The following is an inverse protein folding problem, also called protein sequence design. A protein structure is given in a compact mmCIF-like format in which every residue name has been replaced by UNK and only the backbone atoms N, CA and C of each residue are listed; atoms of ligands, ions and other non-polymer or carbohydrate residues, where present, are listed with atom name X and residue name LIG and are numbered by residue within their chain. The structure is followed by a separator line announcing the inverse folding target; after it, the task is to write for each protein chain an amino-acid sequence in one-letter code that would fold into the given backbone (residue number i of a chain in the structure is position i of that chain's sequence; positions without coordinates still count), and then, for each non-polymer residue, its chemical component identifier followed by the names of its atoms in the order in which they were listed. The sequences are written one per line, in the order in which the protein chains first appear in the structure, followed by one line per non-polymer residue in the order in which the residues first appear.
data_IF_698849919958
#
_entry.id   IF_698849919958
#
_cell.length_a   1.000
_cell.length_b   1.000
_cell.length_c   1.000
_cell.angle_alpha   90.00
_cell.angle_beta   90.00
_cell.angle_gamma   90.00
#
_symmetry.space_group_name_H-M   'P 1'
#
loop_
_entity.id
_entity.type
_entity.pdbx_description
1 polymer ?
#
# COMPACT_ATOMS: atom_id res chain seq x y z
N UNK A 1 -7.84 -35.25 6.29
CA UNK A 1 -9.15 -34.24 5.91
C UNK A 1 -8.72 -33.07 5.79
N UNK A 2 -8.32 -32.82 4.26
CA UNK A 2 -7.35 -31.58 3.82
C UNK A 2 -8.33 -29.89 3.39
N UNK A 3 -8.25 -28.80 4.96
CA UNK A 3 -9.04 -28.00 5.16
C UNK A 3 -8.81 -26.71 4.20
N UNK A 4 -7.83 -26.96 3.35
CA UNK A 4 -7.24 -25.59 2.46
C UNK A 4 -7.82 -25.33 0.81
N UNK A 5 -8.94 -25.53 0.82
CA UNK A 5 -9.84 -24.56 -0.39
C UNK A 5 -10.38 -23.60 0.39
N UNK A 6 -10.26 -22.09 -0.02
CA UNK A 6 -11.08 -20.86 0.04
C UNK A 6 -12.28 -21.56 -0.51
N UNK A 7 -13.62 -20.84 0.41
CA UNK A 7 -14.63 -20.86 0.37
C UNK A 7 -15.19 -19.96 -1.20
N UNK A 8 -16.40 -21.00 -1.58
CA UNK A 8 -16.92 -19.59 -2.64
C UNK A 8 -17.07 -18.38 -2.35
N UNK A 9 -17.55 -18.24 -1.37
CA UNK A 9 -17.56 -16.53 -0.82
C UNK A 9 -15.99 -15.43 -0.97
N UNK A 10 -15.48 -16.42 -0.15
CA UNK A 10 -13.87 -16.09 -0.02
C UNK A 10 -13.33 -15.51 -1.18
N UNK A 11 -13.81 -16.18 -2.49
CA UNK A 11 -13.22 -16.37 -4.27
C UNK A 11 -13.99 -15.07 -4.70
N UNK A 12 -15.58 -15.22 -4.54
CA UNK A 12 -16.14 -13.67 -4.84
C UNK A 12 -15.35 -12.73 -4.22
N UNK A 13 -15.40 -12.69 -3.12
CA UNK A 13 -15.24 -11.16 -2.23
C UNK A 13 -13.69 -10.63 -2.37
N UNK A 14 -13.00 -11.59 -2.92
CA UNK A 14 -11.32 -11.41 -3.55
C UNK A 14 -11.35 -10.74 -4.86
N UNK A 15 -12.17 -11.41 -5.42
CA UNK A 15 -12.69 -11.10 -7.09
C UNK A 15 -13.42 -9.61 -7.46
N UNK A 16 -14.33 -9.49 -6.16
CA UNK A 16 -15.10 -8.23 -5.87
C UNK A 16 -14.22 -7.06 -6.09
N UNK A 17 -13.35 -7.32 -4.67
CA UNK A 17 -12.24 -6.09 -4.01
C UNK A 17 -11.49 -6.20 -5.12
N UNK A 18 -10.43 -7.43 -5.98
CA UNK A 18 -9.94 -6.90 -7.37
C UNK A 18 -10.21 -5.79 -8.08
N UNK A 19 -11.57 -6.60 -8.55
CA UNK A 19 -12.10 -6.13 -9.75
C UNK A 19 -12.69 -4.43 -9.62
N UNK A 20 -12.89 -4.24 -8.76
CA UNK A 20 -13.37 -2.77 -7.67
C UNK A 20 -12.19 -2.27 -8.12
N UNK A 21 -10.63 -2.41 -7.52
CA UNK A 21 -9.37 -1.78 -7.18
C UNK A 21 -9.39 -1.67 -8.76
N UNK A 22 -9.22 -2.46 -10.15
CA UNK A 22 -8.82 -2.46 -11.02
C UNK A 22 -9.96 -1.47 -11.89
N UNK A 23 -11.53 -1.16 -11.76
CA UNK A 23 -12.17 -0.33 -12.18
C UNK A 23 -11.90 1.05 -11.93
N UNK A 24 -11.77 1.24 -10.34
CA UNK A 24 -11.25 2.89 -9.85
C UNK A 24 -9.98 3.18 -10.59
N UNK A 25 -8.60 2.14 -10.63
CA UNK A 25 -7.53 2.40 -11.12
C UNK A 25 -7.45 2.93 -12.72
N UNK A 26 -8.22 1.88 -13.58
CA UNK A 26 -8.49 2.43 -14.54
C UNK A 26 -9.23 3.55 -14.98
N UNK A 27 -9.92 3.73 -14.31
CA UNK A 27 -10.99 4.66 -14.51
C UNK A 27 -10.27 6.33 -14.02
N UNK A 28 -9.51 6.04 -13.31
CA UNK A 28 -8.91 7.53 -12.67
C UNK A 28 -7.68 7.87 -13.47
N UNK A 29 -6.71 6.69 -13.86
CA UNK A 29 -5.67 6.58 -14.72
C UNK A 29 -6.04 6.69 -15.99
N UNK A 30 -6.93 6.66 -16.55
CA UNK A 30 -7.74 7.25 -17.90
C UNK A 30 -8.06 8.37 -18.17
N UNK A 31 -8.76 9.00 -17.08
CA UNK A 31 -9.77 10.26 -16.71
C UNK A 31 -8.21 10.97 -16.76
N UNK A 32 -6.99 10.88 -16.06
CA UNK A 32 -5.65 11.66 -15.52
C UNK A 32 -5.05 11.62 -17.05
N UNK A 33 -4.85 10.79 -17.73
CA UNK A 33 -4.27 10.46 -19.16
C UNK A 33 -4.86 11.34 -19.96
N UNK A 34 -6.32 11.32 -19.90
CA UNK A 34 -7.28 12.41 -20.91
C UNK A 34 -6.96 14.07 -20.12
N UNK A 35 -7.13 14.18 -19.25
CA UNK A 35 -7.28 15.48 -18.58
C UNK A 35 -6.54 15.77 -17.61
N UNK A 36 -5.49 15.07 -17.23
CA UNK A 36 -4.66 15.62 -16.25
C UNK A 36 -3.25 16.39 -16.76
N UNK A 37 -2.74 16.97 -16.29
CA UNK A 37 -1.58 17.77 -16.42
C UNK A 37 0.13 16.29 -16.69
N UNK A 38 0.71 16.94 -17.71
CA UNK A 38 1.56 16.13 -17.80
C UNK A 38 1.80 14.30 -18.51
N UNK A 39 1.97 13.37 -17.50
CA UNK A 39 2.51 12.02 -17.54
C UNK A 39 1.67 11.44 -16.01
N UNK A 40 0.58 12.55 -15.66
CA UNK A 40 -0.01 11.81 -14.32
C UNK A 40 -0.80 10.58 -14.25
N UNK A 41 -1.51 10.19 -15.33
CA UNK A 41 -1.99 8.61 -15.30
C UNK A 41 -1.54 7.84 -15.90
N UNK A 42 -0.22 8.20 -16.84
CA UNK A 42 0.55 7.01 -16.84
C UNK A 42 1.06 6.91 -15.91
N UNK A 43 1.84 7.34 -14.46
CA UNK A 43 2.46 7.28 -13.41
C UNK A 43 1.61 6.64 -12.16
N UNK A 44 0.16 6.84 -12.22
CA UNK A 44 -0.93 5.88 -11.79
C UNK A 44 -0.85 4.92 -12.04
N UNK A 45 -1.36 4.62 -13.05
CA UNK A 45 -1.22 3.32 -14.37
C UNK A 45 0.17 2.44 -13.92
N UNK A 46 1.19 3.02 -14.02
CA UNK A 46 2.49 2.26 -13.33
C UNK A 46 2.45 1.78 -12.26
N UNK A 47 2.30 2.77 -11.14
CA UNK A 47 2.06 2.44 -10.07
C UNK A 47 1.30 1.45 -9.59
N UNK A 48 0.12 1.67 -10.27
CA UNK A 48 -0.76 0.41 -9.61
C UNK A 48 -0.56 -0.86 -10.04
N UNK A 49 0.34 -1.02 -11.54
CA UNK A 49 0.61 -2.32 -12.09
C UNK A 49 2.03 -3.21 -11.20
N UNK A 50 2.84 -2.39 -10.68
CA UNK A 50 3.73 -2.81 -9.86
C UNK A 50 2.89 -3.26 -8.68
N UNK A 51 2.08 -2.20 -7.98
CA UNK A 51 1.38 -2.97 -6.79
C UNK A 51 0.63 -4.02 -7.25
N UNK A 52 -0.17 -4.14 -8.20
CA UNK A 52 -1.25 -5.10 -8.27
C UNK A 52 -0.06 -6.43 -8.56
N UNK A 53 1.18 -6.53 -9.13
CA UNK A 53 1.96 -7.04 -8.93
C UNK A 53 2.81 -7.50 -7.89
N UNK A 54 3.38 -7.03 -7.32
CA UNK A 54 3.63 -6.90 -5.67
C UNK A 54 2.42 -7.57 -5.05
N UNK A 55 1.37 -7.68 -5.30
CA UNK A 55 0.53 -8.29 -4.49
C UNK A 55 -0.16 -9.64 -4.55
N UNK A 56 -0.01 -9.55 -6.04
CA UNK A 56 -0.08 -11.29 -6.72
C UNK A 56 0.96 -12.07 -6.18
N UNK A 57 2.27 -11.55 -6.25
CA UNK A 57 3.55 -12.32 -5.45
C UNK A 57 3.39 -12.46 -4.16
N UNK A 58 2.85 -11.76 -3.74
CA UNK A 58 2.98 -11.81 -2.11
C UNK A 58 1.51 -13.01 -1.43
N UNK A 59 0.66 -12.97 -2.22
CA UNK A 59 -0.57 -13.54 -2.19
C UNK A 59 0.09 -15.02 -2.44
N UNK A 60 0.79 -15.09 -3.79
CA UNK A 60 0.88 -16.44 -4.26
C UNK A 60 2.23 -17.35 -3.27
N UNK A 61 2.96 -16.40 -2.89
CA UNK A 61 4.05 -16.81 -1.81
C UNK A 61 3.48 -17.43 -0.22
N UNK A 62 2.13 -16.85 -0.09
CA UNK A 62 1.37 -17.20 1.24
C UNK A 62 0.96 -18.58 0.75
N UNK A 63 0.18 -18.89 -0.43
CA UNK A 63 -0.46 -19.93 -0.76
C UNK A 63 0.76 -21.14 -0.94
N UNK A 64 1.76 -20.79 -1.62
CA UNK A 64 2.44 -21.94 -2.13
C UNK A 64 4.05 -22.12 -1.17
N UNK A 65 4.51 -20.79 -0.52
CA UNK A 65 5.41 -21.37 0.77
C UNK A 65 5.20 -20.53 1.55
N UNK A 66 3.89 -20.92 2.58
CA UNK A 66 3.97 -20.45 3.72
C UNK A 66 4.84 -19.86 4.56
N UNK A 67 5.90 -21.12 4.68
CA UNK A 67 6.96 -20.94 5.62
C UNK A 67 8.22 -20.25 5.90
N UNK A 68 7.74 -19.66 4.10
CA UNK A 68 8.91 -18.48 3.91
C UNK A 68 7.95 -17.05 3.64
N UNK A 69 7.30 -17.00 4.36
CA UNK A 69 6.16 -15.37 4.23
C UNK A 69 6.72 -14.93 5.37
N UNK A 70 7.25 -13.32 5.18
CA UNK A 70 7.18 -12.62 6.16
C UNK A 70 6.55 -11.75 7.34
N UNK A 71 7.06 -11.65 8.18
CA UNK A 71 6.22 -10.69 9.11
C UNK A 71 5.02 -9.72 8.63
N UNK A 72 5.94 -8.90 7.90
CA UNK A 72 4.77 -7.82 6.84
C UNK A 72 4.21 -8.53 6.08
N UNK A 73 4.12 -9.72 5.43
CA UNK A 73 3.31 -10.56 4.46
C UNK A 73 2.31 -11.15 5.18
N UNK A 74 2.47 -11.56 6.36
CA UNK A 74 1.58 -11.95 7.63
C UNK A 74 0.09 -11.51 7.94
N UNK A 75 0.76 -10.63 8.65
CA UNK A 75 0.28 -8.65 9.10
C UNK A 75 -0.55 -8.62 7.88
N UNK A 76 -0.10 -7.99 7.34
CA UNK A 76 -0.74 -7.88 5.69
C UNK A 76 -1.95 -8.29 5.43
N UNK A 77 -1.73 -9.90 5.27
CA UNK A 77 -2.73 -10.50 4.38
C UNK A 77 -3.56 -11.15 5.81
N UNK A 78 -3.49 -10.58 7.03
CA UNK A 78 -4.01 -11.01 8.30
C UNK A 78 -4.17 -12.44 8.74
N UNK A 79 -2.86 -13.21 8.35
CA UNK A 79 -3.08 -14.56 9.27
C UNK A 79 -1.33 -14.97 9.54
N UNK A 80 -1.09 -13.19 9.83
CA UNK A 80 -0.15 -13.86 11.59
C UNK A 80 -0.91 -13.56 12.36
N UNK A 81 0.03 -14.05 13.82
CA UNK A 81 -0.58 -14.09 15.25
C UNK A 81 -0.73 -12.61 15.36
N UNK A 82 -1.66 -12.40 16.87
CA UNK A 82 -1.69 -10.97 17.68
C UNK A 82 -0.63 -10.19 17.30
N UNK A 83 0.53 -10.63 17.53
CA UNK A 83 2.07 -10.14 17.35
C UNK A 83 2.18 -9.32 16.30
N UNK A 84 2.24 -9.57 15.12
CA UNK A 84 2.25 -9.58 13.97
C UNK A 84 1.47 -8.24 13.18
N UNK A 85 0.42 -8.41 13.55
CA UNK A 85 -1.14 -7.82 13.69
C UNK A 85 -1.02 -6.26 14.53
N UNK A 86 -0.82 -6.23 15.86
CA UNK A 86 0.11 -5.10 16.86
C UNK A 86 1.46 -4.63 16.15
N UNK A 87 1.99 -4.95 15.57
CA UNK A 87 3.01 -4.44 15.00
C UNK A 87 2.77 -3.60 14.26
N UNK A 88 2.14 -4.26 12.68
CA UNK A 88 1.65 -3.12 11.66
C UNK A 88 0.43 -2.27 12.13
N UNK A 89 -0.20 -2.49 13.39
CA UNK A 89 -1.23 -1.23 14.03
C UNK A 89 -0.37 -0.42 14.51
N UNK A 90 0.68 -1.09 15.29
CA UNK A 90 1.52 0.19 15.76
C UNK A 90 2.62 1.13 14.56
N UNK A 91 2.83 0.38 13.68
CA UNK A 91 3.55 1.02 12.29
C UNK A 91 3.06 2.08 11.40
N UNK A 92 1.50 1.87 11.56
CA UNK A 92 0.50 2.81 10.71
C UNK A 92 -0.54 3.37 11.21
N UNK A 93 -0.15 3.31 12.82
CA UNK A 93 -0.14 4.86 13.95
C UNK A 93 0.50 5.72 13.62
N UNK A 94 2.13 5.15 13.77
CA UNK A 94 3.16 6.36 13.79
C UNK A 94 2.87 6.77 12.63
N UNK A 95 2.75 6.19 11.04
CA UNK A 95 2.56 6.50 9.73
C UNK A 95 1.15 7.59 9.95
N UNK A 96 0.61 7.72 10.31
CA UNK A 96 -0.92 7.98 10.33
C UNK A 96 -0.92 9.73 11.56
N UNK A 97 0.10 9.62 12.50
CA UNK A 97 0.34 10.06 13.22
C UNK A 97 1.44 11.43 12.72
N UNK A 98 2.25 11.00 11.95
CA UNK A 98 3.39 11.32 10.79
C UNK A 98 2.75 11.98 9.63
N UNK A 99 1.72 11.63 8.98
CA UNK A 99 1.61 11.96 8.11
C UNK A 99 0.73 13.77 8.46
N UNK A 100 0.38 14.12 9.05
CA UNK A 100 -0.31 15.49 9.71
C UNK A 100 1.02 16.43 9.09
N UNK A 101 2.04 16.49 10.11
CA UNK A 101 3.33 17.70 9.91
C UNK A 101 4.13 17.01 8.50
N UNK A 102 3.97 15.65 7.74
CA UNK A 102 4.61 15.56 6.83
C UNK A 102 3.96 16.77 5.63
N UNK A 103 2.42 16.37 5.59
CA UNK A 103 1.47 17.37 4.22
C UNK A 103 1.75 18.69 4.77
N UNK A 104 1.90 19.00 6.67
CA UNK A 104 1.68 20.85 6.68
C UNK A 104 2.82 20.93 5.72
N UNK A 105 4.11 20.30 6.20
CA UNK A 105 5.53 20.69 5.56
C UNK A 105 5.46 20.85 4.03
N UNK A 106 4.80 20.09 3.27
CA UNK A 106 4.91 20.16 1.68
C UNK A 106 3.86 21.08 1.63
N UNK A 107 2.63 21.56 1.94
CA UNK A 107 1.87 22.81 1.88
C UNK A 107 2.20 23.71 2.14
N UNK A 108 3.15 23.64 3.30
CA UNK A 108 4.29 25.21 3.43
C UNK A 108 5.31 25.19 2.24
N UNK A 109 6.11 24.01 1.89
CA UNK A 109 7.45 24.22 0.76
C UNK A 109 6.32 24.61 -0.41
N UNK A 110 5.05 24.01 -1.14
CA UNK A 110 4.50 24.99 -1.68
C UNK A 110 3.98 26.56 -1.71
N UNK A 111 3.62 26.54 -0.60
CA UNK A 111 3.23 28.39 -0.56
C UNK A 111 4.59 29.25 -0.65
N UNK A 112 5.32 28.35 -0.31
CA UNK A 112 7.11 29.16 -0.84
C UNK A 112 7.64 29.23 -2.07
N UNK A 113 6.58 28.83 -3.13
CA UNK A 113 7.48 28.34 -4.15
C UNK A 113 8.41 27.14 -4.71
N UNK A 114 7.95 26.29 -4.09
CA UNK A 114 8.33 24.73 -4.39
C UNK A 114 7.74 24.31 -5.67
N UNK A 115 7.87 23.78 -6.14
CA UNK A 115 6.64 22.97 -7.22
C UNK A 115 6.13 22.01 -6.70
N UNK A 116 4.87 21.88 -7.16
CA UNK A 116 3.94 21.32 -6.73
C UNK A 116 3.77 19.75 -6.86
N UNK A 117 4.19 18.84 -8.25
CA UNK A 117 4.90 17.85 -8.53
C UNK A 117 5.91 17.50 -7.50
N UNK A 118 6.58 18.31 -7.61
CA UNK A 118 7.86 17.74 -6.38
C UNK A 118 7.70 17.84 -4.92
N UNK A 119 6.83 18.63 -4.62
CA UNK A 119 6.30 18.29 -3.15
C UNK A 119 5.58 17.18 -2.68
N UNK A 120 4.77 16.50 -3.96
CA UNK A 120 3.76 15.89 -3.92
C UNK A 120 4.41 14.76 -4.08
N UNK A 121 5.18 13.89 -5.09
CA UNK A 121 6.41 13.40 -4.89
C UNK A 121 7.05 12.87 -3.72
N UNK A 122 7.81 13.91 -3.09
CA UNK A 122 8.80 13.63 -1.91
C UNK A 122 7.83 13.62 -0.49
N UNK A 123 6.55 14.46 -0.29
CA UNK A 123 5.50 13.71 0.60
C UNK A 123 5.24 11.99 0.64
N UNK A 124 4.84 11.78 -0.64
CA UNK A 124 4.36 10.18 -1.17
C UNK A 124 5.94 9.39 -0.32
N UNK A 125 6.88 9.87 -0.93
CA UNK A 125 8.36 8.81 -0.48
C UNK A 125 8.36 9.24 0.97
N UNK A 126 8.48 10.18 1.56
CA UNK A 126 8.39 10.41 2.89
C UNK A 126 7.68 9.30 3.30
N UNK A 127 6.60 9.55 3.32
CA UNK A 127 5.45 8.54 3.93
C UNK A 127 5.39 6.94 3.72
N UNK A 128 5.49 6.77 2.31
CA UNK A 128 6.57 5.26 2.23
C UNK A 128 7.70 4.95 3.43
N UNK A 129 8.96 5.81 3.26
CA UNK A 129 9.91 5.99 4.58
C UNK A 129 9.56 5.87 5.23
N UNK A 130 8.76 6.60 6.01
CA UNK A 130 8.41 6.36 7.64
C UNK A 130 7.24 5.38 7.84
N UNK A 131 6.68 5.27 7.02
CA UNK A 131 5.99 3.69 7.27
C UNK A 131 6.97 2.37 6.97
N UNK A 132 7.75 2.45 6.45
CA UNK A 132 9.07 0.93 6.82
C UNK A 132 9.75 1.55 7.28
N UNK A 133 10.53 3.08 8.23
CA UNK A 133 10.88 2.79 9.37
C UNK A 133 10.47 2.28 10.79
N UNK A 134 9.18 2.42 10.40
CA UNK A 134 8.15 2.30 11.87
C UNK A 134 7.68 1.04 11.91
N UNK A 135 7.88 0.22 11.21
CA UNK A 135 7.85 -1.10 10.65
C UNK A 135 8.70 -1.99 11.25
N UNK A 136 10.00 -1.60 10.65
CA UNK A 136 11.37 -1.88 10.87
C UNK A 136 11.36 -1.91 12.11
N UNK A 137 11.50 -0.18 13.10
CA UNK A 137 11.47 -0.54 14.56
C UNK A 137 10.74 -0.91 15.24
N UNK A 138 9.61 -1.30 14.99
CA UNK A 138 8.73 -1.80 16.02
C UNK A 138 8.85 -3.07 15.83
N UNK A 139 8.99 -3.74 14.92
CA UNK A 139 9.39 -5.34 14.55
C UNK A 139 10.35 -5.39 15.47
N UNK A 140 11.89 -4.85 15.57
CA UNK A 140 12.89 -5.18 16.49
C UNK A 140 12.61 -4.89 17.31
N UNK A 141 11.73 -4.47 17.81
CA UNK A 141 11.52 -4.04 19.81
C UNK A 141 10.59 -4.91 20.61
N UNK A 142 9.86 -5.80 19.50
CA UNK A 142 8.30 -6.60 19.80
C UNK A 142 9.16 -7.59 20.38
#
# INVERSE_FOLDING_TARGET
MSTDRPSATQVATSLLVLGGTLAVVLTLGLLLREHGPGNMGNGLLQGAAVGLVLAAVMGWRLVRRPDRVTTFERAWSQTGDERDDAVLTRALAVLGLASFPLTAAAAIAVAFGASVEMSLALLLFAELGVGAAAFAVVARRS
#
